data_IF_836677808898
#
_entry.id   IF_836677808898
#
_cell.length_a   1.000
_cell.length_b   1.000
_cell.length_c   1.000
_cell.angle_alpha   90.00
_cell.angle_beta   90.00
_cell.angle_gamma   90.00
#
_symmetry.space_group_name_H-M   'P 1'
#
loop_
_entity.id
_entity.type
_entity.pdbx_description
1 polymer ?
#
# COMPACT_ATOMS: atom_id res chain seq x y z
N UNK A 1 4.53 5.03 8.21
CA UNK A 1 4.48 5.15 6.77
C UNK A 1 5.35 6.70 6.55
N UNK A 2 6.16 7.19 6.60
CA UNK A 2 6.31 8.69 6.00
C UNK A 2 5.52 8.83 4.61
N UNK A 3 4.95 9.95 5.14
CA UNK A 3 4.46 10.56 3.56
C UNK A 3 4.92 11.78 3.04
N UNK A 4 5.46 11.31 2.18
CA UNK A 4 5.95 12.32 1.12
C UNK A 4 5.00 13.33 0.82
N UNK A 5 4.33 12.99 0.18
CA UNK A 5 2.70 14.00 -0.27
C UNK A 5 1.80 13.81 0.29
N UNK A 6 0.94 14.42 0.68
CA UNK A 6 -0.69 14.23 1.19
C UNK A 6 -1.34 15.05 -0.03
N UNK A 7 -2.84 14.28 -0.31
CA UNK A 7 -3.35 15.56 -1.07
C UNK A 7 -4.19 16.40 -0.49
N UNK A 8 -4.74 17.32 -0.79
CA UNK A 8 -5.56 18.29 -0.50
C UNK A 8 -6.86 18.03 -0.38
N UNK A 9 -8.13 17.93 0.64
CA UNK A 9 -9.34 17.16 0.79
C UNK A 9 -10.03 18.36 1.01
N UNK A 10 -11.21 18.54 0.62
CA UNK A 10 -12.17 19.45 0.86
C UNK A 10 -13.48 19.11 1.27
N UNK A 11 -13.74 19.22 2.39
CA UNK A 11 -15.48 18.64 2.91
C UNK A 11 -16.67 20.12 3.44
N UNK A 12 -16.92 20.16 2.65
CA UNK A 12 -17.79 21.33 2.99
C UNK A 12 -16.66 23.14 3.10
N UNK A 13 -17.14 23.54 4.40
CA UNK A 13 -15.88 24.34 4.61
C UNK A 13 -14.39 24.14 5.00
N UNK A 14 -14.41 22.78 5.22
CA UNK A 14 -13.24 21.94 5.96
C UNK A 14 -12.10 21.83 4.82
N UNK A 15 -11.17 22.36 4.40
CA UNK A 15 -9.93 21.84 3.88
C UNK A 15 -9.13 20.91 5.32
N UNK A 16 -8.69 20.34 4.54
CA UNK A 16 -7.43 19.24 5.42
C UNK A 16 -7.04 18.52 4.55
N UNK A 17 -5.87 17.97 4.95
CA UNK A 17 -4.57 17.13 4.68
C UNK A 17 -5.62 15.24 4.08
N UNK A 18 -5.86 15.58 3.38
CA UNK A 18 -6.22 13.53 3.03
C UNK A 18 -5.26 12.94 3.22
N UNK A 19 -5.64 11.21 3.41
CA UNK A 19 -5.23 10.47 3.80
C UNK A 19 -4.08 9.72 2.60
N UNK A 20 -4.55 9.71 1.71
CA UNK A 20 -3.86 9.56 0.23
C UNK A 20 -4.72 9.78 -0.88
N UNK A 21 -4.43 10.25 -1.98
CA UNK A 21 -4.54 9.94 -3.46
C UNK A 21 -5.57 9.26 -3.88
N UNK A 22 -6.62 9.63 -4.59
CA UNK A 22 -7.52 9.21 -4.96
C UNK A 22 -6.98 8.14 -6.58
N UNK A 23 -7.86 7.23 -6.66
CA UNK A 23 -8.05 6.49 -8.26
C UNK A 23 -7.53 7.24 -8.91
N UNK A 24 -8.60 8.26 -9.48
CA UNK A 24 -8.58 9.54 -10.15
C UNK A 24 -7.83 10.24 -10.69
N UNK A 25 -7.11 10.56 -9.71
CA UNK A 25 -5.88 11.41 -9.57
C UNK A 25 -4.65 10.75 -10.37
N UNK A 26 -4.46 9.80 -9.45
CA UNK A 26 -3.49 8.69 -10.26
C UNK A 26 -3.50 8.27 -11.51
N UNK A 27 -4.97 8.46 -12.16
CA UNK A 27 -5.30 7.87 -13.42
C UNK A 27 -4.56 9.26 -14.86
N UNK A 28 -5.31 10.11 -14.01
CA UNK A 28 -5.02 11.46 -14.43
C UNK A 28 -3.17 11.53 -14.51
N UNK A 29 -2.74 11.41 -14.13
CA UNK A 29 -1.03 11.41 -13.94
C UNK A 29 -0.15 10.12 -14.84
N UNK A 30 -1.67 9.08 -15.31
CA UNK A 30 -0.83 7.73 -15.92
C UNK A 30 -0.51 7.02 -14.85
N UNK A 31 -0.31 6.75 -13.95
CA UNK A 31 -0.02 6.37 -12.72
C UNK A 31 -1.20 4.90 -12.56
N UNK A 32 -0.56 3.80 -12.30
CA UNK A 32 -1.48 2.54 -11.49
C UNK A 32 -0.81 2.80 -10.43
N UNK A 33 -1.69 2.14 -9.36
CA UNK A 33 -1.94 1.86 -7.93
C UNK A 33 -0.58 1.28 -7.38
N UNK A 34 -0.06 0.34 -8.19
CA UNK A 34 0.78 -0.40 -8.07
C UNK A 34 2.15 0.12 -8.21
N UNK A 35 2.29 0.92 -9.16
CA UNK A 35 3.33 2.16 -9.28
C UNK A 35 3.59 3.45 -8.00
N UNK A 36 2.42 3.77 -7.97
CA UNK A 36 1.84 4.57 -7.22
C UNK A 36 2.89 4.28 -5.63
N UNK A 37 2.59 3.22 -5.41
CA UNK A 37 2.91 2.20 -3.62
C UNK A 37 4.18 2.09 -3.78
N UNK A 38 4.62 1.75 -5.36
CA UNK A 38 6.25 1.64 -5.50
C UNK A 38 7.13 2.82 -5.22
N UNK A 39 6.12 3.86 -5.76
CA UNK A 39 7.04 5.17 -5.33
C UNK A 39 7.37 5.91 -3.97
N UNK A 40 5.56 5.32 -3.16
CA UNK A 40 5.55 5.70 -1.85
C UNK A 40 4.57 7.02 -1.67
N UNK A 41 3.99 6.75 -2.75
CA UNK A 41 2.68 7.81 -2.92
C UNK A 41 1.67 7.19 -2.07
N UNK A 42 1.21 8.13 -0.85
CA UNK A 42 0.05 7.27 -0.37
C UNK A 42 -1.50 7.19 -1.11
N UNK A 43 -2.13 5.58 -1.35
CA UNK A 43 -3.36 5.84 -2.17
C UNK A 43 -4.58 5.63 -1.48
N UNK A 44 -5.78 5.98 -1.28
CA UNK A 44 -6.86 5.84 -1.34
C UNK A 44 -8.32 5.26 -2.22
N UNK A 45 -7.75 4.17 -2.25
CA UNK A 45 -8.74 3.66 -3.03
C UNK A 45 -10.19 3.57 -2.84
N UNK A 46 -11.09 4.16 -1.81
CA UNK A 46 -12.09 4.12 -1.30
C UNK A 46 -12.75 5.61 -1.98
N UNK A 47 -11.93 6.75 -2.23
CA UNK A 47 -11.75 8.13 -2.42
C UNK A 47 -12.49 7.79 -4.03
N UNK A 48 -13.43 8.45 -4.28
CA UNK A 48 -14.00 8.80 -6.27
C UNK A 48 -14.28 9.81 -6.46
N UNK A 49 -13.55 10.46 -5.61
CA UNK A 49 -13.45 12.24 -6.05
C UNK A 49 -11.90 12.73 -6.08
N UNK A 50 -11.27 13.43 -7.34
CA UNK A 50 -10.53 14.06 -7.71
C UNK A 50 -10.95 15.73 -7.76
N UNK A 51 -9.32 16.41 -7.42
CA UNK A 51 -9.72 17.26 -7.39
C UNK A 51 -7.74 17.75 -8.27
N UNK A 52 -8.20 19.22 -9.27
CA UNK A 52 -6.88 19.32 -10.00
C UNK A 52 -5.65 20.19 -9.42
N UNK A 53 -6.03 20.57 -8.68
CA UNK A 53 -4.96 20.99 -7.65
C UNK A 53 -3.85 19.97 -7.08
N UNK A 54 -4.76 18.65 -6.79
CA UNK A 54 -4.13 17.30 -6.30
C UNK A 54 -3.04 16.79 -7.86
N UNK A 55 -3.90 16.83 -8.53
CA UNK A 55 -3.12 16.65 -9.70
C UNK A 55 -1.92 17.32 -10.50
N UNK A 56 -2.07 18.55 -10.40
CA UNK A 56 -0.57 19.11 -10.62
C UNK A 56 0.43 19.02 -9.34
N UNK A 57 0.12 18.90 -8.44
CA UNK A 57 0.72 18.71 -7.20
C UNK A 57 1.89 17.29 -7.57
N UNK A 58 0.43 16.12 -7.92
CA UNK A 58 1.34 14.88 -8.21
C UNK A 58 2.27 15.27 -9.75
N UNK A 59 2.08 16.28 -10.47
CA UNK A 59 2.78 16.00 -11.80
C UNK A 59 4.24 16.25 -10.92
N UNK A 60 4.65 17.91 -10.42
CA UNK A 60 5.43 18.52 -9.79
C UNK A 60 6.14 17.29 -9.40
N UNK A 61 5.69 16.72 -8.26
CA UNK A 61 6.23 16.02 -7.34
C UNK A 61 7.14 14.61 -8.53
N UNK A 62 6.27 14.21 -9.68
CA UNK A 62 6.74 13.14 -10.20
C UNK A 62 8.00 13.57 -11.28
N UNK A 63 8.04 14.77 -11.33
CA UNK A 63 9.27 15.84 -12.25
C UNK A 63 10.72 15.73 -11.11
N UNK A 64 10.17 15.80 -10.04
CA UNK A 64 11.19 15.55 -8.89
C UNK A 64 11.64 14.41 -8.77
N UNK A 65 11.68 13.61 -8.70
CA UNK A 65 11.01 11.97 -8.40
C UNK A 65 11.92 11.34 -9.65
N UNK A 66 11.69 11.54 -10.94
CA UNK A 66 12.61 11.13 -12.18
C UNK A 66 13.72 11.85 -11.85
N UNK A 67 14.17 12.76 -11.46
CA UNK A 67 15.83 13.64 -10.84
C UNK A 67 16.42 12.56 -9.90
N UNK A 68 15.55 11.87 -9.24
CA UNK A 68 16.42 11.12 -7.98
C UNK A 68 15.93 10.01 -8.25
N UNK A 69 15.99 9.40 -9.77
CA UNK A 69 16.01 8.08 -9.75
C UNK A 69 15.17 6.83 -8.52
N UNK A 70 14.65 6.95 -7.99
CA UNK A 70 14.44 6.21 -6.79
C UNK A 70 13.28 5.12 -6.59
N UNK A 71 13.58 3.67 -6.84
CA UNK A 71 12.47 2.99 -6.78
C UNK A 71 12.68 2.48 -4.97
N UNK A 72 11.33 1.99 -4.82
CA UNK A 72 11.01 1.62 -3.22
C UNK A 72 11.04 0.13 -3.72
N UNK A 73 12.04 -1.05 -3.10
CA UNK A 73 12.12 -2.16 -3.57
C UNK A 73 10.83 -2.80 -3.04
N UNK A 74 10.26 -3.57 -3.63
CA UNK A 74 8.60 -4.25 -3.38
C UNK A 74 9.37 -5.55 -2.01
N UNK A 75 8.85 -5.26 -0.38
CA UNK A 75 9.68 -6.15 0.55
C UNK A 75 9.27 -7.20 -0.45
N UNK A 76 10.27 -8.18 -1.05
CA UNK A 76 10.60 -9.95 -1.32
C UNK A 76 10.59 -10.77 -0.01
N UNK A 77 10.08 -11.80 0.64
CA UNK A 77 9.06 -12.62 1.55
C UNK A 77 11.23 -13.48 1.08
N UNK A 78 11.87 -13.14 2.38
CA UNK A 78 13.06 -13.85 2.06
C UNK A 78 12.88 -15.55 2.30
N UNK A 79 12.14 -15.73 3.39
CA UNK A 79 11.90 -17.14 3.30
C UNK A 79 10.70 -17.95 2.65
N UNK A 80 11.14 -19.22 2.28
CA UNK A 80 10.45 -20.01 1.37
C UNK A 80 8.76 -20.01 1.99
N UNK A 81 7.85 -19.99 1.65
CA UNK A 81 6.44 -20.62 2.15
C UNK A 81 6.16 -21.42 3.03
N UNK A 82 5.89 -21.50 4.07
CA UNK A 82 5.93 -22.57 4.59
C UNK A 82 5.44 -23.77 4.36
N UNK A 83 5.38 -24.69 3.98
CA UNK A 83 4.50 -25.90 2.91
C UNK A 83 4.28 -26.78 3.99
N UNK A 84 3.00 -27.01 3.35
CA UNK A 84 1.82 -28.16 3.82
C UNK A 84 1.37 -28.66 5.50
N UNK A 85 0.12 -28.12 6.23
CA UNK A 85 0.04 -28.25 7.50
C UNK A 85 0.46 -30.13 8.27
N UNK A 86 0.30 -30.65 7.00
CA UNK A 86 0.70 -32.50 7.60
C UNK A 86 1.97 -32.06 7.59
N UNK A 87 2.67 -32.12 7.20
CA UNK A 87 4.39 -32.36 6.96
C UNK A 87 4.97 -31.15 8.31
N UNK A 88 4.07 -30.32 8.70
CA UNK A 88 4.73 -29.75 10.04
C UNK A 88 3.78 -30.11 11.26
N UNK A 89 3.35 -30.79 11.04
CA UNK A 89 2.11 -32.04 12.18
C UNK A 89 1.94 -31.01 12.96
N UNK A 90 0.47 -30.23 12.02
CA UNK A 90 -0.33 -29.40 12.88
C UNK A 90 -1.55 -29.66 12.17
N UNK A 91 -1.98 -30.70 11.88
CA UNK A 91 -3.15 -30.83 11.56
C UNK A 91 -3.70 -31.78 13.06
N UNK A 92 -5.04 -31.87 13.01
CA UNK A 92 -5.53 -32.36 14.04
C UNK A 92 -4.71 -34.03 14.62
N UNK A 93 -4.58 -34.55 13.75
CA UNK A 93 -3.68 -35.76 14.07
C UNK A 93 -2.24 -35.48 14.29
N UNK A 94 -1.91 -34.61 14.05
CA UNK A 94 -0.74 -34.35 14.53
C UNK A 94 -0.53 -33.19 15.81
N UNK A 95 -1.53 -32.83 16.01
CA UNK A 95 -1.29 -32.30 17.55
C UNK A 95 -1.55 -33.14 18.29
N UNK A 96 -2.55 -33.93 18.00
CA UNK A 96 -2.73 -35.20 19.10
C UNK A 96 -1.34 -36.24 19.44
N UNK A 97 -0.86 -36.53 18.34
CA UNK A 97 0.56 -37.50 18.38
C UNK A 97 1.58 -36.60 19.00
N UNK A 98 1.69 -34.88 18.85
CA UNK A 98 2.63 -34.23 19.58
C UNK A 98 1.80 -34.15 20.98
N UNK A 99 1.23 -34.57 21.77
CA UNK A 99 0.40 -34.68 22.45
C UNK A 99 0.15 -32.48 22.94
N UNK A 100 -0.10 -32.00 22.02
CA UNK A 100 -0.59 -30.38 21.81
C UNK A 100 -1.75 -30.37 21.77
N UNK A 101 -2.23 -31.46 21.70
CA UNK A 101 -3.91 -31.33 21.92
C UNK A 101 -4.36 -31.00 23.34
N UNK A 102 -3.91 -31.57 24.15
CA UNK A 102 -4.11 -31.50 25.15
C UNK A 102 -3.56 -30.28 25.78
N UNK A 103 -5.10 -29.17 26.03
CA UNK A 103 -4.86 -27.90 26.65
C UNK A 103 -4.42 -28.42 28.41
N UNK A 104 -3.58 -27.98 29.12
CA UNK A 104 -3.49 -28.08 30.10
C UNK A 104 -4.69 -27.34 31.06
#
# INVERSE_FOLDING_TARGET
>A
MARFISPIVESGDIIREGKGFSAEELMAVELTVGKARSLGIPVDRKRGTGYDENVEALKEFLEEVKDMDYTVPKPVFTSKPIRGRAYRGKTSAGHKMRNLSRKK
#
